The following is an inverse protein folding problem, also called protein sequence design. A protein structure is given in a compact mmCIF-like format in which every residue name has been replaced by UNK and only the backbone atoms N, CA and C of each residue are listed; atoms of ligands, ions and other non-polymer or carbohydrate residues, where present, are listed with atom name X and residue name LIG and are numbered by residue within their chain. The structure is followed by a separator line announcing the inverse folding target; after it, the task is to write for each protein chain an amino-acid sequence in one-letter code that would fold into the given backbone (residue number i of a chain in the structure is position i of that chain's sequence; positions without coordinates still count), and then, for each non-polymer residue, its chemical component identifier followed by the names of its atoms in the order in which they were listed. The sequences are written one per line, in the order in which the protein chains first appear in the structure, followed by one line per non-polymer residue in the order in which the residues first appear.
data_IF_155052453743
#
_entry.id   IF_155052453743
#
_cell.length_a   1.000
_cell.length_b   1.000
_cell.length_c   1.000
_cell.angle_alpha   90.00
_cell.angle_beta   90.00
_cell.angle_gamma   90.00
#
_symmetry.space_group_name_H-M   'P 1'
#
loop_
_entity.id
_entity.type
_entity.pdbx_description
1 polymer ?
#
# COMPACT_ATOMS: atom_id res chain seq x y z
N UNK A 1 17.94 7.14 14.51
CA UNK A 1 16.36 6.53 15.29
C UNK A 1 16.25 5.59 14.11
N UNK A 2 16.05 4.64 14.04
CA UNK A 2 15.72 3.28 12.94
C UNK A 2 14.42 3.10 12.98
N UNK A 3 14.02 3.08 11.48
CA UNK A 3 12.47 3.19 11.50
C UNK A 3 11.61 2.25 11.17
N UNK A 4 12.28 1.16 11.21
CA UNK A 4 12.35 0.00 11.22
C UNK A 4 11.88 -0.77 12.86
N UNK A 5 12.16 -0.09 13.75
CA UNK A 5 12.17 -0.22 15.62
C UNK A 5 10.61 0.02 15.38
N UNK A 6 10.23 1.11 14.76
CA UNK A 6 8.25 1.83 15.19
C UNK A 6 7.77 0.77 14.66
N UNK A 7 6.54 0.72 15.58
CA UNK A 7 5.55 -0.56 15.26
C UNK A 7 4.69 -0.15 14.12
N UNK A 8 4.60 -1.50 13.19
CA UNK A 8 3.54 -1.55 11.51
C UNK A 8 2.88 0.05 11.85
N UNK A 9 1.72 -0.05 12.36
CA UNK A 9 0.75 1.21 12.52
C UNK A 9 1.80 2.52 11.80
N UNK A 10 2.82 2.88 12.57
CA UNK A 10 3.52 4.18 12.80
C UNK A 10 4.47 4.00 11.69
N UNK A 11 5.35 2.80 11.26
CA UNK A 11 5.60 2.75 10.11
C UNK A 11 4.79 2.92 8.28
N UNK A 12 3.51 2.16 8.13
CA UNK A 12 2.60 2.73 7.69
C UNK A 12 1.79 4.22 7.44
N UNK A 13 1.62 4.50 8.66
CA UNK A 13 1.73 6.08 8.31
C UNK A 13 2.78 6.59 7.52
N UNK A 14 3.99 7.23 8.31
CA UNK A 14 4.99 7.41 7.43
C UNK A 14 5.50 6.70 6.14
N UNK A 15 4.98 5.87 5.69
CA UNK A 15 4.44 5.52 4.43
C UNK A 15 3.36 6.41 3.47
N UNK A 16 2.30 6.16 3.80
CA UNK A 16 1.42 6.95 3.72
C UNK A 16 1.50 8.58 3.74
N UNK A 17 2.12 8.72 4.12
CA UNK A 17 2.76 10.67 4.43
C UNK A 17 3.32 10.73 2.83
N UNK A 18 4.27 9.97 3.16
CA UNK A 18 5.39 9.93 1.87
C UNK A 18 5.29 9.82 0.51
N UNK A 19 4.02 9.05 0.60
CA UNK A 19 3.18 9.06 -0.75
C UNK A 19 2.94 10.21 -1.42
N UNK A 20 2.11 11.57 -0.59
CA UNK A 20 1.73 12.36 -0.71
C UNK A 20 2.65 13.05 -2.00
N UNK A 21 3.74 13.06 -1.54
CA UNK A 21 5.17 13.88 -2.50
C UNK A 21 6.09 13.05 -3.25
N UNK A 22 5.08 11.62 -3.41
CA UNK A 22 6.00 10.69 -4.58
C UNK A 22 5.12 10.13 -5.63
N UNK A 23 5.37 11.37 -7.14
CA UNK A 23 4.69 10.89 -8.11
C UNK A 23 4.95 9.81 -8.95
N UNK A 24 5.84 9.45 -8.77
CA UNK A 24 6.27 7.89 -9.58
C UNK A 24 5.64 6.97 -9.10
N UNK A 25 5.36 6.99 -7.56
CA UNK A 25 4.73 6.00 -7.02
C UNK A 25 3.47 6.20 -7.15
N UNK A 26 2.62 7.32 -7.06
CA UNK A 26 1.46 7.59 -7.07
C UNK A 26 1.21 7.38 -9.05
N UNK A 27 1.26 7.46 -9.58
CA UNK A 27 1.65 6.77 -10.99
C UNK A 27 1.30 5.60 -11.23
N UNK A 28 1.97 4.32 -10.51
CA UNK A 28 2.27 3.18 -10.07
C UNK A 28 0.92 2.53 -9.72
N UNK A 29 0.50 3.22 -8.42
CA UNK A 29 -0.54 3.23 -7.93
C UNK A 29 -1.61 3.12 -9.11
N UNK A 30 -1.79 4.19 -9.46
CA UNK A 30 -2.54 4.35 -10.36
C UNK A 30 -3.10 3.30 -11.86
N UNK A 31 -1.75 2.77 -11.64
CA UNK A 31 -1.69 1.77 -12.88
C UNK A 31 -2.21 0.64 -12.75
N UNK A 32 -2.20 0.21 -10.98
CA UNK A 32 -2.19 -1.10 -10.43
C UNK A 32 -3.38 -1.86 -10.82
N UNK A 33 -3.41 -3.22 -11.75
CA UNK A 33 -4.63 -3.34 -11.87
C UNK A 33 -5.62 -3.66 -10.79
N UNK A 34 -4.83 -4.65 -9.50
CA UNK A 34 -5.82 -4.96 -8.33
C UNK A 34 -4.97 -4.16 -7.20
N UNK A 35 -5.60 -5.09 -6.28
CA UNK A 35 -5.23 -4.22 -4.67
C UNK A 35 -4.63 -5.28 -4.62
N UNK A 36 -3.72 -6.31 -5.20
CA UNK A 36 -2.18 -7.22 -4.81
C UNK A 36 -1.37 -6.56 -5.35
N UNK A 37 -1.38 -6.07 -7.01
CA UNK A 37 -0.56 -5.20 -7.49
C UNK A 37 -0.05 -3.96 -7.02
N UNK A 38 -1.32 -2.96 -6.55
CA UNK A 38 -1.61 -2.50 -5.56
C UNK A 38 -0.49 -2.21 -3.93
N UNK A 39 -0.30 -3.66 -3.23
CA UNK A 39 0.48 -3.95 -2.47
C UNK A 39 1.88 -4.26 -3.14
N UNK A 40 2.08 -4.51 -4.02
CA UNK A 40 4.04 -4.65 -4.26
C UNK A 40 4.40 -3.21 -4.80
N UNK A 41 3.50 -2.68 -4.83
CA UNK A 41 3.99 -1.21 -5.55
C UNK A 41 4.08 -0.64 -3.72
N UNK A 42 3.75 -0.63 -3.36
CA UNK A 42 3.88 0.05 -1.38
C UNK A 42 4.93 -0.86 -0.99
N UNK A 43 5.05 -1.88 -1.21
CA UNK A 43 6.10 -2.87 -0.45
C UNK A 43 7.61 -2.43 -1.13
N UNK A 44 7.49 -1.87 -2.80
CA UNK A 44 8.98 -1.34 -3.25
C UNK A 44 8.89 -0.18 -2.38
N UNK A 45 7.97 0.82 -2.25
CA UNK A 45 7.74 2.34 -1.93
C UNK A 45 8.50 1.64 -0.68
N UNK A 46 8.12 0.86 0.54
CA UNK A 46 8.45 1.15 2.24
C UNK A 46 9.86 0.61 1.72
N UNK A 47 10.65 -0.37 0.37
CA UNK A 47 11.64 -0.77 0.86
C UNK A 47 13.09 0.48 0.96
N UNK A 48 12.55 1.31 -0.16
CA UNK A 48 13.33 2.37 -0.80
C UNK A 48 13.14 3.46 0.39
N UNK A 49 12.54 3.57 1.53
CA UNK A 49 11.90 4.58 2.67
C UNK A 49 12.93 3.84 4.05
N UNK A 50 13.40 2.63 3.30
CA UNK A 50 14.02 1.69 4.61
C UNK A 50 12.68 1.36 5.84
N UNK A 51 11.55 1.11 5.51
CA UNK A 51 10.66 1.14 6.82
C UNK A 51 10.39 -0.62 6.77
N UNK A 52 10.45 -1.18 5.69
CA UNK A 52 10.89 -2.68 5.53
C UNK A 52 9.21 -2.84 6.47
N UNK A 53 8.34 -2.68 5.31
CA UNK A 53 6.81 -3.16 5.48
C UNK A 53 6.82 -4.69 4.77
N UNK A 54 6.10 -5.37 5.21
CA UNK A 54 5.63 -6.20 3.86
C UNK A 54 4.45 -6.30 3.30
N UNK A 55 4.02 -7.11 2.66
CA UNK A 55 2.58 -7.19 2.11
C UNK A 55 1.87 -7.50 2.89
N UNK A 56 2.12 -8.44 3.91
CA UNK A 56 1.30 -8.44 5.08
C UNK A 56 0.66 -7.55 5.80
N UNK A 57 1.98 -6.62 6.31
CA UNK A 57 1.71 -5.44 7.12
C UNK A 57 0.73 -4.59 6.13
N UNK A 58 0.99 -4.58 5.02
CA UNK A 58 0.83 -3.77 4.33
C UNK A 58 -1.36 -3.85 4.52
N UNK A 59 -1.70 -5.03 4.31
CA UNK A 59 -2.43 -5.40 3.55
C UNK A 59 -3.53 -5.76 4.78
N UNK A 60 -3.27 -5.76 6.26
CA UNK A 60 -3.64 -6.02 7.67
C UNK A 60 -3.61 -5.17 8.33
N UNK A 61 -2.92 -3.83 7.75
CA UNK A 61 -2.61 -2.52 8.82
C UNK A 61 -3.74 -1.47 8.03
N UNK A 62 -4.36 -0.38 8.66
CA UNK A 62 -5.14 0.82 8.02
C UNK A 62 -4.22 1.72 7.80
N UNK A 63 -4.47 2.72 6.65
CA UNK A 63 -5.59 2.87 6.02
C UNK A 63 -5.47 1.81 4.87
N UNK A 64 -3.85 1.58 4.40
CA UNK A 64 -3.45 0.75 3.36
C UNK A 64 -4.14 -0.42 2.87
N UNK A 65 -4.97 -1.59 4.29
CA UNK A 65 -6.15 -2.56 3.90
C UNK A 65 -6.80 -1.90 3.82
N UNK A 66 -7.71 -0.90 3.64
CA UNK A 66 -8.95 -0.07 3.30
C UNK A 66 -9.04 0.70 2.26
N UNK A 67 -8.02 0.74 1.80
CA UNK A 67 -7.81 1.30 -0.10
C UNK A 67 -7.55 -0.09 -1.14
N UNK A 68 -7.05 -1.12 -0.47
CA UNK A 68 -6.48 -2.33 -0.89
C UNK A 68 -8.16 -3.11 -1.25
N UNK A 69 -8.53 -2.95 -0.13
CA UNK A 69 -10.09 -3.56 -0.10
C UNK A 69 -11.25 -2.27 -1.47
N UNK A 70 -10.52 -1.52 -0.90
CA UNK A 70 -11.43 -0.34 -1.91
C UNK A 70 -11.32 -0.72 -4.06
N UNK A 71 -10.12 -0.97 -4.08
CA UNK A 71 -9.78 -1.64 -5.29
C UNK A 71 -10.16 -2.75 -5.79
N UNK A 72 -10.27 -3.86 -4.76
CA UNK A 72 -10.92 -5.07 -4.86
C UNK A 72 -12.53 -5.21 -5.30
N UNK A 73 -13.03 -3.95 -4.40
CA UNK A 73 -14.46 -4.22 -4.67
C UNK A 73 -14.70 -3.40 -6.12
N UNK A 74 -13.76 -2.48 -6.90
CA UNK A 74 -13.66 -2.15 -8.27
C UNK A 74 -13.69 -2.54 -9.37
N UNK A 75 -13.15 -3.87 -9.24
CA UNK A 75 -13.15 -5.07 -10.23
C UNK A 75 -14.22 -5.57 -10.24
N UNK A 76 -15.27 -5.96 -11.03
CA UNK A 76 -16.62 -5.86 -11.44
C UNK A 76 -16.74 -7.33 -10.68
N UNK A 77 -18.17 -7.05 -9.47
CA UNK A 77 -18.47 -7.71 -9.18
C UNK A 77 -19.55 -8.36 -10.77
N UNK A 78 -18.56 -9.65 -11.40
CA UNK A 78 -19.45 -10.26 -12.21
C UNK A 78 -20.69 -10.94 -11.39
N UNK A 79 -22.04 -10.33 -10.94
CA UNK A 79 -23.11 -11.18 -10.29
C UNK A 79 -23.84 -12.14 -11.82
N UNK A 80 -24.12 -13.19 -11.39
CA UNK A 80 -24.13 -14.48 -11.58
C UNK A 80 -24.75 -14.15 -12.86
N UNK A 81 -24.43 -14.95 -14.10
CA UNK A 81 -25.47 -15.37 -14.86
C UNK A 81 -25.66 -16.90 -14.67
#
# INVERSE_FOLDING_TARGET
MDPRSLPVPRRVALLVQALNGAPRTNEALAKAADGEEMLDVLVGASDKLGLGLTREHLRNTPPIRDWVWWHKKQAPFTIGS
#
